data_IF_552644178466
#
_entry.id   IF_552644178466
#
_cell.length_a   1.000
_cell.length_b   1.000
_cell.length_c   1.000
_cell.angle_alpha   90.00
_cell.angle_beta   90.00
_cell.angle_gamma   90.00
#
_symmetry.space_group_name_H-M   'P 1'
#
loop_
_entity.id
_entity.type
_entity.pdbx_description
1 polymer ?
#
# COMPACT_ATOMS: atom_id res chain seq x y z
N UNK A 1 21.48 0.98 -3.17
CA UNK A 1 20.67 1.05 -4.34
C UNK A 1 19.83 2.53 -4.53
N UNK A 2 19.33 3.03 -3.85
CA UNK A 2 18.72 4.99 -3.77
C UNK A 2 19.64 5.46 -4.23
N UNK A 3 20.62 5.88 -3.66
CA UNK A 3 21.69 6.79 -3.92
C UNK A 3 22.07 6.42 -5.63
N UNK A 4 22.53 5.16 -6.02
CA UNK A 4 22.70 4.68 -7.48
C UNK A 4 21.87 5.11 -8.26
N UNK A 5 20.61 4.76 -8.10
CA UNK A 5 19.30 5.22 -9.14
C UNK A 5 19.28 6.78 -9.39
N UNK A 6 19.72 7.56 -7.95
CA UNK A 6 19.19 8.93 -7.69
C UNK A 6 20.21 9.57 -8.08
N UNK A 7 21.74 8.74 -8.11
CA UNK A 7 22.73 9.91 -8.71
C UNK A 7 22.46 10.33 -10.20
N UNK A 8 21.82 10.02 -10.99
CA UNK A 8 21.28 10.50 -12.43
C UNK A 8 20.30 10.57 -12.44
N UNK A 9 19.47 10.86 -11.73
CA UNK A 9 18.03 11.74 -11.58
C UNK A 9 18.19 12.79 -10.88
N UNK A 10 17.77 14.18 -11.39
CA UNK A 10 17.64 15.06 -10.68
C UNK A 10 15.99 15.45 -10.56
N UNK A 11 15.36 15.51 -11.63
CA UNK A 11 13.68 15.23 -11.47
C UNK A 11 13.07 14.03 -11.46
N UNK A 12 12.44 13.48 -10.75
CA UNK A 12 11.88 11.98 -10.71
C UNK A 12 12.91 11.34 -9.43
N UNK A 13 13.39 11.54 -8.35
CA UNK A 13 14.03 10.81 -7.23
C UNK A 13 13.20 9.47 -6.60
N UNK A 14 13.96 8.74 -6.68
CA UNK A 14 13.19 7.32 -6.54
C UNK A 14 13.26 7.52 -4.66
N UNK A 15 11.77 6.95 -3.65
CA UNK A 15 12.13 7.40 -1.97
C UNK A 15 12.04 6.06 -1.91
N UNK A 16 11.97 5.56 -0.68
CA UNK A 16 12.11 4.33 -0.23
C UNK A 16 10.61 3.66 -0.11
N UNK A 17 9.70 4.60 -0.52
CA UNK A 17 8.29 4.98 -0.12
C UNK A 17 7.83 3.82 -1.57
N UNK A 18 8.11 4.48 -2.45
CA UNK A 18 8.34 3.94 -4.09
C UNK A 18 8.42 2.53 -4.17
N UNK A 19 9.57 2.33 -3.76
CA UNK A 19 10.12 1.29 -3.85
C UNK A 19 9.42 -0.05 -3.11
N UNK A 20 8.85 0.38 -1.96
CA UNK A 20 8.34 -0.52 -0.68
C UNK A 20 6.47 -0.36 -1.33
N UNK A 21 5.67 0.55 -1.85
CA UNK A 21 4.99 0.31 -2.53
C UNK A 21 4.75 -0.55 -3.67
N UNK A 22 6.00 -0.49 -4.50
CA UNK A 22 5.75 -1.27 -6.22
C UNK A 22 6.40 -2.77 -5.78
N UNK A 23 7.14 -3.13 -4.52
CA UNK A 23 7.02 -4.36 -3.69
C UNK A 23 6.01 -5.04 -3.66
N UNK A 24 5.55 -4.05 -2.50
CA UNK A 24 3.92 -4.79 -2.04
C UNK A 24 2.99 -5.45 -3.47
N UNK A 25 2.70 -3.90 -4.43
CA UNK A 25 2.04 -4.25 -5.30
C UNK A 25 2.53 -5.88 -6.34
N UNK A 26 3.47 -5.78 -6.46
CA UNK A 26 4.21 -7.38 -7.16
C UNK A 26 4.22 -8.30 -6.50
N UNK A 27 4.02 -8.24 -4.93
CA UNK A 27 4.12 -9.52 -4.30
C UNK A 27 2.64 -10.11 -4.18
N UNK A 28 1.77 -8.91 -3.91
CA UNK A 28 0.39 -9.25 -3.80
C UNK A 28 -0.56 -9.38 -5.11
N UNK A 29 0.17 -9.07 -6.21
CA UNK A 29 -0.06 -9.64 -7.68
C UNK A 29 -0.12 -10.94 -7.83
N UNK A 30 1.34 -11.35 -7.74
CA UNK A 30 2.02 -12.92 -7.75
C UNK A 30 1.17 -13.58 -6.22
N UNK A 31 0.91 -13.03 -5.64
CA UNK A 31 0.12 -13.94 -3.97
C UNK A 31 -1.78 -13.46 -3.89
N UNK A 32 -2.48 -13.79 -5.06
CA UNK A 32 -4.31 -13.31 -5.27
C UNK A 32 -4.92 -13.37 -4.07
N UNK A 33 -4.36 -14.48 -3.53
CA UNK A 33 -5.21 -14.86 -1.90
C UNK A 33 -4.93 -13.20 -0.86
N UNK A 34 -4.27 -12.68 -0.91
CA UNK A 34 -3.87 -11.76 0.01
C UNK A 34 -4.94 -10.48 -0.73
N UNK A 35 -5.32 -10.62 -1.77
CA UNK A 35 -6.22 -9.78 -2.41
C UNK A 35 -8.10 -10.03 -2.61
N UNK A 36 -8.16 -10.53 -1.51
CA UNK A 36 -9.63 -10.95 -1.06
C UNK A 36 -9.78 -10.06 0.18
N UNK A 37 -11.35 -10.37 0.21
CA UNK A 37 -12.13 -9.37 1.68
C UNK A 37 -13.15 -10.58 1.39
N UNK A 38 -13.81 -10.07 2.71
CA UNK A 38 -15.23 -10.63 3.40
C UNK A 38 -16.00 -9.33 3.71
N UNK A 39 -17.50 -9.84 3.20
CA UNK A 39 -18.82 -8.95 3.39
C UNK A 39 -19.45 -9.57 3.27
N UNK A 40 -20.38 -9.65 4.03
CA UNK A 40 -21.92 -10.51 4.78
C UNK A 40 -21.37 -11.85 4.95
N UNK A 41 -20.25 -12.27 5.55
CA UNK A 41 -20.26 -14.05 6.12
C UNK A 41 -19.62 -14.27 5.06
N UNK A 42 -19.07 -13.66 3.41
CA UNK A 42 -18.49 -14.17 2.18
C UNK A 42 -17.43 -13.81 1.89
N UNK A 43 -16.65 -14.44 1.57
CA UNK A 43 -15.37 -14.61 0.45
C UNK A 43 -15.50 -13.96 -1.13
N UNK A 44 -14.28 -12.98 -0.47
CA UNK A 44 -14.91 -12.35 -2.32
C UNK A 44 -13.21 -12.16 -2.81
N UNK A 45 -12.94 -12.35 -4.28
CA UNK A 45 -11.66 -12.22 -4.82
C UNK A 45 -11.88 -10.58 -5.49
N UNK A 46 -11.11 -9.92 -4.94
CA UNK A 46 -11.10 -8.37 -5.53
C UNK A 46 -10.03 -8.44 -6.67
N UNK A 47 -11.50 -7.33 -8.35
CA UNK A 47 -10.74 -7.83 -9.47
C UNK A 47 -9.80 -6.23 -9.57
N UNK A 48 -9.48 -5.52 -8.70
CA UNK A 48 -8.81 -4.16 -8.67
C UNK A 48 -7.60 -4.54 -7.50
N UNK A 49 -6.22 -3.82 -7.92
CA UNK A 49 -5.50 -3.98 -6.74
C UNK A 49 -5.37 -2.59 -6.43
N UNK A 50 -5.86 -2.08 -5.21
CA UNK A 50 -5.48 -0.45 -4.82
C UNK A 50 -5.11 -0.17 -3.57
N UNK A 51 -4.29 0.55 -3.37
CA UNK A 51 -3.74 1.11 -2.21
C UNK A 51 -3.84 2.61 -1.81
N UNK A 52 -4.36 2.27 -0.30
CA UNK A 52 -4.99 3.57 0.64
C UNK A 52 -3.51 4.27 1.59
N UNK A 53 -3.16 5.46 1.37
CA UNK A 53 -2.25 5.93 2.36
C UNK A 53 -2.35 6.67 2.68
N UNK A 54 -2.30 7.85 3.62
CA UNK A 54 -2.22 9.04 4.68
C UNK A 54 -0.78 9.92 3.95
N UNK A 55 -1.34 11.07 3.47
CA UNK A 55 -0.48 12.26 3.10
C UNK A 55 -0.68 13.34 3.98
N UNK A 56 0.55 13.68 4.49
CA UNK A 56 0.24 15.11 4.95
C UNK A 56 0.79 16.23 3.87
N UNK A 57 0.25 17.03 3.83
CA UNK A 57 0.44 18.11 2.78
C UNK A 57 1.41 18.81 3.73
N UNK A 58 1.18 19.45 4.83
CA UNK A 58 2.55 20.52 5.79
C UNK A 58 2.81 19.06 6.73
N UNK A 59 4.29 18.83 7.25
CA UNK A 59 4.32 18.95 8.34
C UNK A 59 3.93 19.81 9.63
N UNK A 60 2.87 20.27 9.63
CA UNK A 60 1.69 20.82 10.55
C UNK A 60 0.88 20.08 11.53
N UNK A 61 0.59 20.67 12.76
CA UNK A 61 -0.54 19.64 13.46
C UNK A 61 -1.84 19.35 12.95
N UNK A 62 -2.18 20.97 12.34
CA UNK A 62 -3.29 21.70 11.96
C UNK A 62 -3.16 20.93 10.41
N UNK A 63 -2.40 20.55 10.03
CA UNK A 63 -2.19 20.08 8.77
C UNK A 63 -3.33 18.46 8.64
N UNK A 64 -4.59 19.23 7.66
CA UNK A 64 -5.39 17.71 7.26
C UNK A 64 -4.67 16.66 6.85
N UNK A 65 -4.98 15.17 7.04
CA UNK A 65 -4.28 13.71 7.06
C UNK A 65 -4.80 13.58 5.88
N UNK A 66 -4.83 13.87 4.44
CA UNK A 66 -5.55 13.10 3.09
C UNK A 66 -4.88 12.15 3.02
N UNK A 67 -5.90 11.24 3.04
CA UNK A 67 -5.72 10.08 2.53
C UNK A 67 -6.19 9.64 1.21
N UNK A 68 -5.26 8.97 0.24
CA UNK A 68 -4.87 8.92 -1.07
C UNK A 68 -5.70 7.16 -1.71
N UNK A 69 -6.31 7.60 -2.69
CA UNK A 69 -6.25 5.67 -2.89
C UNK A 69 -5.87 5.26 -4.65
N UNK A 70 -5.14 4.64 -4.89
CA UNK A 70 -4.45 4.63 -5.83
C UNK A 70 -3.96 3.36 -6.50
N UNK A 71 -4.83 2.60 -7.53
CA UNK A 71 -4.64 1.60 -8.32
C UNK A 71 -3.24 1.51 -8.76
N UNK A 72 -2.42 0.06 -8.61
CA UNK A 72 -1.92 -0.45 -9.11
C UNK A 72 -2.90 -2.05 -10.16
N UNK A 73 -0.97 -1.98 -11.13
CA UNK A 73 -1.73 -3.26 -12.17
C UNK A 73 -0.39 -3.87 -12.00
N UNK A 74 -0.18 -5.12 -12.59
CA UNK A 74 0.58 -6.21 -12.47
C UNK A 74 2.00 -5.51 -12.89
N UNK A 75 1.77 -4.90 -14.14
CA UNK A 75 3.13 -4.66 -14.68
C UNK A 75 3.92 -3.24 -14.33
N UNK A 76 3.06 -2.96 -13.55
CA UNK A 76 3.55 -1.80 -12.54
C UNK A 76 5.11 -1.59 -12.40
N UNK A 77 6.20 -1.09 -12.99
CA UNK A 77 7.36 -0.50 -12.52
C UNK A 77 7.82 -0.14 -11.37
N UNK A 78 9.07 0.73 -10.74
CA UNK A 78 9.48 1.57 -10.48
C UNK A 78 8.64 2.88 -10.74
N UNK A 79 8.91 3.13 -11.75
CA UNK A 79 9.05 4.37 -12.82
C UNK A 79 7.36 4.28 -12.87
N UNK A 80 6.60 3.80 -13.29
CA UNK A 80 5.00 3.76 -13.20
C UNK A 80 4.47 3.97 -12.11
N UNK A 81 4.76 3.44 -10.56
CA UNK A 81 4.57 3.57 -9.66
C UNK A 81 5.01 5.03 -9.09
N UNK A 82 6.31 5.83 -9.36
CA UNK A 82 6.44 7.62 -8.81
C UNK A 82 5.28 7.79 -9.74
N UNK A 83 5.29 7.91 -10.98
CA UNK A 83 4.01 8.93 -12.02
C UNK A 83 2.65 8.62 -11.26
N UNK A 84 2.14 7.49 -10.80
CA UNK A 84 0.99 7.27 -10.14
C UNK A 84 1.07 8.12 -8.86
N UNK A 85 2.14 8.41 -8.14
CA UNK A 85 2.35 8.87 -6.78
C UNK A 85 2.04 10.52 -7.25
N UNK A 86 3.06 11.19 -7.64
CA UNK A 86 3.34 12.30 -8.05
C UNK A 86 2.25 12.72 -8.50
N UNK A 87 1.08 11.88 -9.84
CA UNK A 87 0.03 12.74 -10.45
C UNK A 87 -1.33 12.72 -9.13
N UNK A 88 -1.18 11.53 -8.01
CA UNK A 88 -2.20 11.54 -6.56
C UNK A 88 -1.90 12.53 -5.88
N UNK A 89 -0.77 13.28 -5.94
CA UNK A 89 -0.08 13.73 -4.71
C UNK A 89 -0.25 15.40 -5.44
N UNK A 90 -0.11 15.35 -6.60
CA UNK A 90 -0.57 16.75 -7.59
C UNK A 90 -1.44 17.31 -7.66
N UNK A 91 -2.34 15.94 -7.76
CA UNK A 91 -4.14 15.93 -7.55
C UNK A 91 -4.66 16.62 -6.29
N UNK A 92 -4.06 15.63 -5.04
CA UNK A 92 -4.85 15.77 -3.49
C UNK A 92 -4.44 17.38 -3.20
N UNK A 93 -2.77 17.88 -3.91
CA UNK A 93 -2.59 18.99 -3.64
C UNK A 93 -3.43 20.32 -4.03
N UNK A 94 -4.16 20.14 -4.93
CA UNK A 94 -5.07 21.75 -5.39
C UNK A 94 -6.00 21.66 -4.47
N UNK A 95 -6.37 22.91 -3.82
CA UNK A 95 -7.03 23.41 -2.95
C UNK A 95 -8.34 23.16 -2.99
N UNK A 96 -8.67 22.24 -3.96
CA UNK A 96 -10.22 21.94 -4.26
C UNK A 96 -10.29 20.73 -3.38
N UNK A 97 -11.17 21.55 -2.42
CA UNK A 97 -11.88 20.21 -1.19
C UNK A 97 -12.13 18.81 -2.11
N UNK A 98 -11.96 17.54 -1.06
CA UNK A 98 -12.13 16.58 -1.75
C UNK A 98 -13.61 16.62 -1.51
N UNK A 99 -14.32 15.46 -3.13
CA UNK A 99 -15.78 15.09 -2.65
C UNK A 99 -16.01 14.56 -1.31
N UNK A 100 -15.26 13.68 -1.01
CA UNK A 100 -15.41 13.21 0.30
C UNK A 100 -15.47 14.12 1.43
N UNK A 101 -14.57 15.22 1.74
CA UNK A 101 -14.83 16.00 2.65
C UNK A 101 -16.26 17.12 2.40
N UNK A 102 -17.04 17.59 1.67
CA UNK A 102 -18.21 17.95 1.60
C UNK A 102 -19.44 16.51 1.70
N UNK A 103 -19.26 15.90 1.83
CA UNK A 103 -20.08 14.61 1.74
C UNK A 103 -20.28 14.26 3.20
N UNK A 104 -18.73 14.62 4.26
CA UNK A 104 -18.45 14.44 5.48
C UNK A 104 -19.12 15.73 6.46
N UNK A 105 -19.09 16.97 5.82
CA UNK A 105 -19.75 17.96 6.41
C UNK A 105 -21.48 17.58 6.62
N UNK A 106 -21.92 17.44 5.10
CA UNK A 106 -22.97 17.37 4.52
C UNK A 106 -24.03 16.01 5.72
N UNK A 107 -23.10 14.90 5.96
CA UNK A 107 -23.66 14.58 7.39
C UNK A 107 -23.27 14.65 8.81
N UNK A 108 -22.25 15.72 9.04
CA UNK A 108 -22.25 16.02 10.31
C UNK A 108 -23.24 16.97 10.81
N UNK A 109 -23.87 17.67 9.40
CA UNK A 109 -24.79 18.67 10.25
C UNK A 109 -25.61 17.99 10.29
N UNK A 110 -26.14 16.72 9.97
CA UNK A 110 -27.40 16.19 10.36
C UNK A 110 -27.48 15.75 11.70
N UNK A 111 -29.26 16.09 11.69
CA UNK A 111 -29.28 15.74 13.73
C UNK A 111 -28.92 14.04 13.67
N UNK A 112 -28.59 13.91 15.01
CA UNK A 112 -28.25 12.54 15.39
C UNK A 112 -28.83 11.20 14.89
N UNK A 113 -30.22 11.61 14.87
CA UNK A 113 -31.37 10.47 14.52
C UNK A 113 -31.21 9.93 12.97
N UNK A 114 -31.25 10.89 12.15
CA UNK A 114 -30.82 11.09 10.68
C UNK A 114 -29.59 10.64 10.82
N UNK A 115 -28.85 10.92 11.06
CA UNK A 115 -27.18 10.55 10.82
C UNK A 115 -27.44 8.82 11.10
N UNK A 116 -28.01 8.39 12.86
CA UNK A 116 -28.17 7.01 12.67
C UNK A 116 -28.72 6.10 11.66
N UNK A 117 -29.75 6.72 10.87
CA UNK A 117 -30.72 5.97 10.33
C UNK A 117 -29.37 5.93 8.84
N UNK A 118 -28.98 6.97 8.59
CA UNK A 118 -28.24 6.77 7.17
C UNK A 118 -26.98 5.76 7.47
N UNK A 119 -26.62 6.11 8.48
CA UNK A 119 -25.39 5.03 8.22
C UNK A 119 -26.01 3.59 8.95
N UNK A 120 -26.96 3.63 9.33
CA UNK A 120 -27.22 2.01 9.50
C UNK A 120 -28.07 1.61 8.09
N UNK A 121 -28.48 2.35 7.04
CA UNK A 121 -29.06 1.96 5.94
C UNK A 121 -27.60 1.77 4.88
N UNK A 122 -26.55 2.29 5.29
CA UNK A 122 -25.03 1.85 4.30
C UNK A 122 -24.55 1.14 4.86
N UNK A 123 -25.02 0.75 6.53
CA UNK A 123 -24.23 -1.03 6.98
C UNK A 123 -24.92 -2.26 6.19
N UNK A 124 -26.20 -1.90 5.93
CA UNK A 124 -27.12 -2.93 5.37
C UNK A 124 -26.89 -2.98 3.86
N UNK A 125 -26.45 -1.56 3.11
CA UNK A 125 -26.42 -2.53 1.76
C UNK A 125 -24.49 -2.61 1.72
N UNK A 126 -24.13 -1.81 2.78
CA UNK A 126 -22.44 -2.89 2.86
C UNK A 126 -22.80 -4.23 3.05
N UNK A 127 -23.41 -4.77 4.15
CA UNK A 127 -23.46 -6.36 4.63
C UNK A 127 -24.05 -7.14 3.37
N UNK A 128 -24.96 -6.34 2.84
CA UNK A 128 -25.27 -7.04 1.11
C UNK A 128 -24.64 -7.01 0.48
N UNK A 129 -23.09 -6.51 0.32
CA UNK A 129 -22.50 -5.98 -0.97
C UNK A 129 -23.33 -5.13 -1.90
N UNK A 130 -24.22 -4.46 -1.57
CA UNK A 130 -24.97 -3.50 -2.59
C UNK A 130 -24.28 -1.86 -2.21
N UNK A 131 -23.53 -1.49 -1.55
CA UNK A 131 -22.83 -0.70 -1.60
C UNK A 131 -22.39 0.01 -3.01
N UNK A 132 -22.87 1.53 -3.01
CA UNK A 132 -23.01 2.55 -4.68
C UNK A 132 -21.52 2.36 -4.66
N UNK A 133 -21.34 1.99 -6.51
CA UNK A 133 -19.74 2.01 -6.68
C UNK A 133 -19.34 3.17 -6.55
N UNK A 134 -19.50 4.86 -6.31
CA UNK A 134 -19.11 6.28 -6.57
C UNK A 134 -18.82 5.81 -4.49
N UNK A 135 -19.51 5.87 -3.68
CA UNK A 135 -19.03 5.69 -2.33
C UNK A 135 -17.63 4.89 -2.19
N UNK A 136 -17.84 3.36 -2.80
CA UNK A 136 -16.54 2.64 -2.90
C UNK A 136 -15.38 3.46 -3.60
N UNK A 137 -15.64 3.54 -4.42
CA UNK A 137 -14.59 4.91 -5.12
C UNK A 137 -13.44 5.71 -4.34
N UNK A 138 -14.50 6.69 -3.82
CA UNK A 138 -13.79 7.92 -2.66
C UNK A 138 -13.48 6.96 -1.41
N UNK A 139 -14.09 6.22 -0.82
CA UNK A 139 -14.02 5.51 0.81
C UNK A 139 -12.30 4.94 0.32
N UNK A 140 -11.33 5.16 1.42
CA UNK A 140 -10.27 4.99 1.45
C UNK A 140 -10.20 3.25 2.37
N UNK A 141 -11.38 3.08 2.77
CA UNK A 141 -11.19 1.58 3.54
C UNK A 141 -11.39 0.61 2.64
N UNK A 142 -12.22 0.64 1.41
CA UNK A 142 -12.09 0.13 0.41
C UNK A 142 -11.29 -0.57 -0.67
N UNK A 143 -9.78 -0.52 -0.34
CA UNK A 143 -8.54 -0.90 -0.52
C UNK A 143 -8.10 -2.60 -0.14
N UNK A 144 -7.00 -2.33 -0.97
CA UNK A 144 -6.49 -3.98 -1.22
C UNK A 144 -5.69 -3.69 -0.09
N UNK A 145 -5.17 -2.40 0.37
CA UNK A 145 -3.78 -2.66 1.78
C UNK A 145 -4.56 -0.84 1.99
N UNK A 146 -4.60 -0.93 3.21
CA UNK A 146 -3.74 0.55 4.21
C UNK A 146 -2.70 0.44 3.97
N UNK A 147 -1.90 1.34 3.86
CA UNK A 147 -0.49 1.70 4.11
C UNK A 147 0.02 3.01 4.77
N UNK A 148 0.41 3.30 6.15
CA UNK A 148 0.45 3.94 7.15
C UNK A 148 2.14 4.38 7.48
N UNK A 149 2.34 5.42 6.47
CA UNK A 149 3.91 5.62 6.23
C UNK A 149 4.20 6.66 7.68
N UNK A 150 4.60 6.35 9.02
CA UNK A 150 5.26 7.43 10.08
C UNK A 150 6.43 7.60 10.07
N UNK A 151 7.51 6.80 8.94
CA UNK A 151 8.32 6.84 8.80
C UNK A 151 8.30 8.07 8.64
N UNK A 152 8.12 8.86 7.36
CA UNK A 152 7.75 10.07 6.99
C UNK A 152 7.94 11.52 8.13
N UNK A 153 7.14 11.09 9.02
CA UNK A 153 7.05 11.94 10.36
C UNK A 153 7.96 11.54 11.36
N UNK A 154 8.81 10.53 11.41
CA UNK A 154 9.76 10.39 12.54
C UNK A 154 9.57 9.52 13.41
N UNK A 155 8.26 8.94 13.56
CA UNK A 155 7.73 7.77 14.21
C UNK A 155 8.37 6.79 13.69
N UNK A 156 7.75 5.25 14.77
CA UNK A 156 8.21 4.13 15.06
C UNK A 156 6.75 3.34 14.34
N UNK A 157 7.14 2.47 13.47
CA UNK A 157 5.58 1.68 12.91
C UNK A 157 4.44 1.36 14.34
N UNK A 158 3.34 1.67 14.69
CA UNK A 158 2.27 0.70 15.11
C UNK A 158 1.89 -0.50 14.89
N UNK A 159 1.38 -1.35 15.86
CA UNK A 159 0.24 -1.92 15.02
C UNK A 159 -1.15 -1.43 14.48
N UNK A 160 -1.14 -1.65 13.91
CA UNK A 160 -3.07 -0.87 13.12
C UNK A 160 -3.56 -1.90 13.30
N UNK A 161 -4.96 -1.87 13.72
CA UNK A 161 -6.46 -2.64 14.05
C UNK A 161 -6.32 -2.03 12.81
N UNK A 162 -7.57 -3.77 12.37
CA UNK A 162 -8.34 -4.12 11.04
C UNK A 162 -9.85 -3.62 11.30
N UNK A 163 -10.42 -2.25 10.20
CA UNK A 163 -11.68 -2.09 10.56
C UNK A 163 -12.72 -2.74 10.57
N UNK A 164 -14.04 -2.63 10.79
CA UNK A 164 -15.04 -3.34 10.70
C UNK A 164 -16.07 -2.60 9.06
N UNK A 165 -15.40 -1.48 9.16
CA UNK A 165 -15.62 -0.55 7.90
C UNK A 165 -15.09 -0.67 6.46
N UNK A 166 -15.38 -1.13 5.41
CA UNK A 166 -14.65 -1.31 4.18
C UNK A 166 -14.49 -2.36 3.68
N UNK A 167 -13.31 -2.67 3.26
CA UNK A 167 -13.21 -4.01 2.87
C UNK A 167 -11.34 -4.37 2.85
N UNK A 168 -10.78 -3.79 3.48
CA UNK A 168 -9.05 -3.62 3.53
C UNK A 168 -8.73 -4.81 4.04
N UNK A 169 -8.21 -5.67 3.84
CA UNK A 169 -8.08 -7.03 4.65
C UNK A 169 -6.56 -7.23 5.01
N UNK A 170 -5.80 -6.09 4.77
CA UNK A 170 -4.53 -5.58 4.80
C UNK A 170 -3.93 -4.21 5.67
N UNK A 171 -3.65 -3.93 6.81
CA UNK A 171 -2.74 -2.82 7.42
C UNK A 171 -1.08 -3.07 7.38
N UNK A 172 -0.87 -2.10 6.60
CA UNK A 172 0.90 -2.28 6.66
C UNK A 172 1.05 -0.75 7.39
N UNK A 173 1.85 -0.33 8.25
CA UNK A 173 2.54 0.53 9.43
C UNK A 173 4.62 0.70 8.52
N UNK A 174 4.45 1.80 8.68
CA UNK A 174 5.69 1.78 7.60
C UNK A 174 6.46 2.61 8.92
N UNK A 175 7.60 2.13 9.55
CA UNK A 175 8.32 3.21 10.77
C UNK A 175 9.54 3.96 10.19
N UNK A 176 10.35 4.96 10.71
CA UNK A 176 11.34 5.61 10.60
C UNK A 176 12.23 4.19 10.43
N UNK A 177 13.60 4.93 9.37
CA UNK A 177 14.63 4.23 9.39
C UNK A 177 15.51 4.85 10.48
N UNK A 178 16.00 3.45 10.88
CA UNK A 178 16.99 3.72 12.37
C UNK A 178 18.75 3.14 12.15
N UNK A 179 19.68 3.75 12.45
CA UNK A 179 20.78 2.86 12.25
C UNK A 179 20.97 2.31 13.65
N UNK A 180 20.86 0.74 13.11
CA UNK A 180 21.13 -0.27 14.90
C UNK A 180 22.39 -0.85 14.44
N UNK A 181 23.01 -1.23 15.28
CA UNK A 181 24.04 -2.31 15.65
C UNK A 181 23.69 -3.73 15.56
N UNK A 182 24.06 -4.17 14.45
CA UNK A 182 23.79 -5.28 13.96
C UNK A 182 25.06 -6.36 14.30
N UNK A 183 24.95 -7.77 14.62
CA UNK A 183 26.23 -8.44 14.35
C UNK A 183 26.53 -9.53 12.65
N UNK A 184 27.24 -8.90 12.58
CA UNK A 184 27.72 -9.28 10.92
C UNK A 184 27.84 -10.91 11.22
N UNK A 185 28.10 -11.36 9.55
CA UNK A 185 28.42 -13.03 9.32
C UNK A 185 30.19 -13.10 10.02
N UNK A 186 30.88 -12.12 10.30
CA UNK A 186 32.14 -12.31 11.11
C UNK A 186 31.80 -12.84 12.70
N UNK A 187 31.10 -12.42 13.18
CA UNK A 187 30.71 -11.75 14.60
C UNK A 187 30.99 -10.18 15.14
N UNK A 188 31.24 -9.52 14.20
CA UNK A 188 31.41 -7.92 14.38
C UNK A 188 30.40 -7.16 14.61
N UNK A 189 30.14 -5.97 14.83
CA UNK A 189 29.28 -4.97 15.68
C UNK A 189 29.50 -4.21 14.37
N UNK A 190 28.29 -4.13 13.17
CA UNK A 190 28.43 -3.27 12.39
C UNK A 190 27.18 -2.55 12.19
N UNK A 191 26.76 -0.70 12.28
CA UNK A 191 25.82 0.30 11.88
C UNK A 191 24.91 -0.63 10.54
N UNK A 192 23.54 -0.74 10.81
CA UNK A 192 23.26 -0.83 9.75
C UNK A 192 21.74 -0.31 9.91
N UNK A 193 21.30 0.42 8.69
CA UNK A 193 19.86 0.91 8.31
C UNK A 193 18.66 -0.12 8.43
N UNK A 194 18.27 -0.25 9.46
CA UNK A 194 16.83 -0.73 9.84
C UNK A 194 15.50 -0.12 9.41
N UNK A 195 14.86 -0.77 8.60
CA UNK A 195 13.07 -0.59 8.59
C UNK A 195 12.29 -1.49 9.11
N UNK A 196 11.44 -1.23 10.37
CA UNK A 196 10.76 -1.40 11.31
C UNK A 196 8.97 -1.83 9.84
N UNK A 197 8.72 -2.40 9.55
CA UNK A 197 7.81 -2.76 9.36
C UNK A 197 6.38 -3.51 9.63
N UNK A 198 5.46 -2.95 10.53
CA UNK A 198 4.41 -3.94 11.31
C UNK A 198 2.78 -4.27 9.86
N UNK A 199 2.41 -5.19 10.40
CA UNK A 199 1.66 -6.16 9.10
C UNK A 199 0.25 -6.43 10.10
N UNK A 200 -0.85 -5.94 10.30
CA UNK A 200 -2.53 -6.69 10.27
C UNK A 200 -2.66 -6.84 9.00
N UNK A 201 -3.43 -8.61 9.30
CA UNK A 201 -3.87 -8.80 8.15
C UNK A 201 -5.26 -9.70 8.92
N UNK A 202 -6.60 -9.69 7.89
CA UNK A 202 -7.27 -10.02 8.02
C UNK A 202 -7.07 -12.18 7.91
N UNK A 203 -7.03 -13.11 8.89
CA UNK A 203 -6.83 -14.60 8.49
C UNK A 203 -7.70 -15.11 8.08
N UNK A 204 -8.82 -14.59 7.72
CA UNK A 204 -9.86 -15.06 7.18
C UNK A 204 -9.56 -15.48 5.98
N UNK A 205 -9.33 -14.28 5.08
CA UNK A 205 -9.34 -13.91 3.75
C UNK A 205 -7.93 -15.14 3.40
N UNK A 206 -6.73 -15.42 3.96
CA UNK A 206 -5.61 -16.18 3.49
C UNK A 206 -5.10 -16.79 5.11
N UNK A 207 -4.47 -17.96 5.15
CA UNK A 207 -3.62 -18.63 6.58
C UNK A 207 -2.47 -17.76 6.81
N UNK A 208 -2.17 -17.86 7.88
CA UNK A 208 -0.84 -17.50 8.64
C UNK A 208 0.33 -17.56 7.42
N UNK A 209 0.08 -18.84 6.89
CA UNK A 209 1.22 -19.49 6.68
C UNK A 209 1.46 -19.13 4.59
N UNK A 210 0.95 -18.90 4.23
CA UNK A 210 0.50 -17.86 3.12
C UNK A 210 0.83 -16.99 3.48
N UNK A 211 0.47 -16.08 4.07
CA UNK A 211 0.45 -14.34 4.73
C UNK A 211 2.37 -14.73 4.91
N UNK A 212 3.10 -15.44 5.79
CA UNK A 212 4.11 -15.18 6.14
C UNK A 212 5.43 -15.46 4.69
N UNK A 213 5.08 -16.35 3.61
CA UNK A 213 5.20 -16.63 2.48
C UNK A 213 5.08 -15.77 1.47
N UNK A 214 4.37 -14.55 1.97
CA UNK A 214 3.82 -13.23 1.12
C UNK A 214 4.84 -12.33 1.65
N UNK A 215 5.18 -12.41 2.51
CA UNK A 215 6.08 -11.70 3.46
C UNK A 215 7.34 -11.58 2.93
N UNK A 216 7.55 -13.01 3.01
CA UNK A 216 8.92 -13.54 2.33
C UNK A 216 9.55 -12.91 0.82
N UNK A 217 8.50 -12.72 0.25
CA UNK A 217 8.29 -12.87 -1.69
C UNK A 217 8.73 -10.92 -1.57
N UNK A 218 7.69 -10.30 -0.55
CA UNK A 218 8.15 -8.50 -0.69
C UNK A 218 9.26 -8.27 0.16
N UNK A 219 10.24 -9.20 0.70
CA UNK A 219 11.06 -8.78 1.69
C UNK A 219 12.19 -8.97 0.52
N UNK A 220 11.94 -10.20 -0.51
CA UNK A 220 12.78 -10.37 -1.75
C UNK A 220 12.73 -9.12 -2.75
N UNK A 221 11.50 -8.98 -2.73
CA UNK A 221 11.62 -7.46 -3.76
C UNK A 221 12.64 -5.82 -3.33
N UNK A 222 12.23 -5.79 -1.83
CA UNK A 222 13.07 -4.50 -1.24
C UNK A 222 13.91 -4.87 -1.43
N UNK A 223 14.68 -6.10 -0.84
CA UNK A 223 16.41 -6.37 -0.96
C UNK A 223 16.64 -6.58 -2.40
N UNK A 224 16.49 -6.79 -3.22
CA UNK A 224 16.51 -6.89 -4.54
C UNK A 224 15.83 -5.88 -5.47
N UNK A 225 15.86 -4.44 -5.28
CA UNK A 225 15.35 -3.58 -5.88
C UNK A 225 15.03 -3.53 -7.13
N UNK A 226 16.20 -3.81 -7.79
CA UNK A 226 16.41 -4.28 -9.64
C UNK A 226 15.18 -4.78 -9.87
N UNK A 227 14.72 -5.61 -9.93
CA UNK A 227 13.84 -6.70 -10.34
C UNK A 227 11.89 -5.95 -10.37
N UNK A 228 12.20 -5.01 -9.83
CA UNK A 228 10.86 -4.06 -9.79
C UNK A 228 11.39 -3.26 -11.01
N UNK A 229 12.26 -2.64 -11.57
CA UNK A 229 12.41 -1.76 -12.56
C UNK A 229 11.95 -2.53 -13.81
N UNK A 230 11.87 -3.83 -13.67
CA UNK A 230 11.57 -4.60 -15.42
C UNK A 230 9.66 -4.99 -14.79
N UNK A 231 9.23 -4.88 -16.05
CA UNK A 231 7.78 -5.81 -15.80
C UNK A 231 8.18 -7.79 -15.67
N UNK A 232 7.13 -7.78 -14.79
CA UNK A 232 6.88 -9.29 -13.94
C UNK A 232 7.36 -10.17 -15.00
N UNK A 233 6.70 -10.08 -16.82
CA UNK A 233 7.15 -11.22 -17.23
C UNK A 233 8.18 -11.23 -17.79
N UNK A 234 9.34 -10.25 -17.59
CA UNK A 234 11.12 -10.22 -17.99
C UNK A 234 11.47 -10.88 -16.84
N UNK A 235 10.76 -10.70 -15.24
CA UNK A 235 11.27 -10.74 -13.97
C UNK A 235 11.21 -12.13 -13.73
N UNK A 236 10.33 -12.76 -14.16
CA UNK A 236 9.89 -14.56 -14.02
C UNK A 236 11.25 -15.21 -15.16
N UNK A 237 11.97 -14.84 -16.16
CA UNK A 237 12.85 -15.24 -17.36
C UNK A 237 13.84 -14.91 -16.63
N UNK A 238 14.21 -14.01 -16.02
CA UNK A 238 15.89 -13.87 -14.85
C UNK A 238 15.80 -14.69 -13.91
N UNK A 239 14.80 -15.11 -13.35
CA UNK A 239 14.29 -16.51 -11.93
C UNK A 239 14.83 -17.40 -12.89
N UNK A 240 14.66 -18.12 -14.13
CA UNK A 240 15.04 -18.96 -14.60
C UNK A 240 16.59 -18.89 -15.28
N UNK A 241 17.43 -19.82 -14.77
CA UNK A 241 18.58 -19.77 -15.40
C UNK A 241 18.63 -20.47 -16.66
N UNK A 242 17.93 -21.05 -16.94
CA UNK A 242 17.42 -22.30 -18.74
C UNK A 242 17.17 -20.85 -19.87
N UNK A 243 16.12 -19.69 -19.58
CA UNK A 243 15.96 -18.87 -20.39
C UNK A 243 17.02 -17.81 -20.48
N UNK A 244 16.90 -17.46 -19.13
CA UNK A 244 17.98 -16.28 -19.23
C UNK A 244 19.28 -16.53 -20.77
N UNK A 245 20.17 -17.86 -20.71
CA UNK A 245 20.51 -18.11 -21.68
C UNK A 245 19.93 -17.92 -23.09
N UNK A 246 18.89 -18.52 -23.38
CA UNK A 246 18.01 -18.12 -24.65
C UNK A 246 17.93 -16.58 -25.41
N UNK A 247 17.72 -15.68 -24.80
CA UNK A 247 17.74 -14.17 -24.94
C UNK A 247 19.41 -13.72 -25.17
N UNK A 248 20.56 -14.35 -24.88
CA UNK A 248 21.72 -14.14 -25.00
C UNK A 248 22.23 -14.69 -26.56
N UNK A 249 21.26 -15.01 -26.80
CA UNK A 249 21.86 -15.91 -28.06
C UNK A 249 20.68 -16.01 -29.39
N UNK A 250 20.08 -14.90 -29.30
CA UNK A 250 19.08 -14.42 -30.19
C UNK A 250 19.61 -12.60 -30.66
#
# INVERSE_FOLDING_TARGET
YLDRVNSDREERRVSLFHVLLCAMARAQHLRPKMNRFIVGQRLYQRHKLEYSFGVKKKLDDEAILTAVKLPFEPDDTIDTVIDRIDSAISTGRAETKTQSEKEMRLVASLPRFLTRLVVWGLRVLDYFNLMPASMIAVDELYCSMFVANLGSVGLEAPFHHLYNWGTAPLFCSIGKVESTPVVDARGGIVPRELLTIRWSFDERVADGFYCARSLDLFKDFVSNPELLEKEPGEAKCARDPEKAKAISTG
#
